data_IF_151420142235
#
_entry.id   IF_151420142235
#
_cell.length_a   1.000
_cell.length_b   1.000
_cell.length_c   1.000
_cell.angle_alpha   90.00
_cell.angle_beta   90.00
_cell.angle_gamma   90.00
#
_symmetry.space_group_name_H-M   'P 1'
#
loop_
_entity.id
_entity.type
_entity.pdbx_description
1 polymer ?
#
# COMPACT_ATOMS: atom_id res chain seq x y z
N UNK A 1 -1.37 43.68 67.17
CA UNK A 1 -1.57 44.11 66.07
C UNK A 1 -0.81 42.94 65.03
N UNK A 2 -1.80 41.87 64.86
CA UNK A 2 -1.24 40.62 63.36
C UNK A 2 -2.31 40.83 62.41
N UNK A 3 -1.06 41.33 61.76
CA UNK A 3 -1.82 40.82 60.04
C UNK A 3 -1.45 39.56 59.62
N UNK A 4 -2.89 39.14 59.07
CA UNK A 4 -2.50 37.54 59.10
C UNK A 4 -2.39 37.57 57.28
N UNK A 5 -1.56 36.95 56.55
CA UNK A 5 -1.42 36.80 55.11
C UNK A 5 -2.05 35.39 54.81
N UNK A 6 -3.15 35.45 53.47
CA UNK A 6 -3.71 33.99 53.20
C UNK A 6 -2.15 34.13 52.16
N UNK A 7 -1.82 33.14 51.88
CA UNK A 7 -1.51 32.50 50.60
C UNK A 7 -2.47 31.28 50.05
N UNK A 8 -3.13 32.12 48.72
CA UNK A 8 -3.78 30.97 47.94
C UNK A 8 -2.92 30.62 47.06
N UNK A 9 -2.64 28.93 47.25
CA UNK A 9 -1.89 28.17 46.45
C UNK A 9 -2.64 27.90 45.30
N UNK A 10 -2.79 28.72 43.84
CA UNK A 10 -3.27 27.92 42.90
C UNK A 10 -2.57 26.59 42.03
N UNK A 11 -3.54 25.36 41.90
CA UNK A 11 -3.19 24.21 41.88
C UNK A 11 -3.42 24.27 40.12
N UNK A 12 -2.58 24.30 39.42
CA UNK A 12 -2.90 24.48 38.05
C UNK A 12 -2.73 23.21 37.36
N UNK A 13 -3.94 22.66 37.32
CA UNK A 13 -4.30 21.21 36.97
C UNK A 13 -3.62 20.73 34.95
N UNK A 14 -2.75 20.41 34.65
CA UNK A 14 -1.58 20.75 33.22
C UNK A 14 -2.81 18.94 32.86
N UNK A 15 -3.28 19.18 31.91
CA UNK A 15 -3.98 18.14 31.38
C UNK A 15 -3.26 17.70 30.02
N UNK A 16 -2.74 16.62 30.43
CA UNK A 16 -1.67 16.30 29.01
C UNK A 16 -2.78 14.91 28.06
N UNK A 17 -2.87 16.35 27.55
CA UNK A 17 -3.48 15.68 25.96
C UNK A 17 -2.58 14.53 25.24
N UNK A 18 -2.94 13.46 25.90
CA UNK A 18 -2.17 12.18 25.28
C UNK A 18 -2.22 11.88 24.04
N UNK A 19 -1.22 12.36 23.07
CA UNK A 19 -1.30 11.60 21.54
C UNK A 19 -1.91 10.49 21.73
N UNK A 20 -2.89 9.82 21.82
CA UNK A 20 -3.33 8.45 21.23
C UNK A 20 -2.42 7.92 20.06
N UNK A 21 -0.70 7.63 20.15
CA UNK A 21 -0.34 6.70 18.75
C UNK A 21 -0.92 5.65 18.50
N UNK A 22 -1.85 5.42 17.44
CA UNK A 22 -2.36 4.30 17.01
C UNK A 22 -1.52 3.21 16.72
N UNK A 23 -2.04 2.02 17.45
CA UNK A 23 -1.03 0.80 17.71
C UNK A 23 -0.82 0.29 16.85
N UNK A 24 0.24 -0.33 16.00
CA UNK A 24 0.84 -0.88 15.14
C UNK A 24 -0.50 -1.88 14.64
N UNK A 25 -0.86 -1.60 12.77
CA UNK A 25 -2.29 -1.69 12.33
C UNK A 25 -2.54 -3.17 11.94
N UNK A 26 -1.56 -4.02 12.91
CA UNK A 26 -2.26 -5.85 12.91
C UNK A 26 -3.20 -5.59 13.63
N UNK A 27 -3.34 -5.06 14.78
CA UNK A 27 -4.41 -4.99 15.87
C UNK A 27 -6.14 -4.50 15.24
N UNK A 28 -6.69 -4.46 14.39
CA UNK A 28 -7.97 -3.70 14.18
C UNK A 28 -8.51 -5.22 13.86
N UNK A 29 -9.27 -4.84 14.41
CA UNK A 29 -10.41 -6.07 14.42
C UNK A 29 -10.82 -6.65 13.12
N UNK A 30 -11.06 -7.64 12.41
CA UNK A 30 -11.67 -8.72 11.37
C UNK A 30 -12.70 -9.70 11.94
N UNK A 31 -13.68 -9.60 10.76
CA UNK A 31 -14.85 -10.45 10.98
C UNK A 31 -14.63 -12.12 11.56
N UNK A 32 -15.49 -12.52 12.04
CA UNK A 32 -15.01 -13.67 13.27
C UNK A 32 -15.85 -14.80 12.81
N UNK A 33 -17.38 -14.15 12.52
CA UNK A 33 -18.42 -15.19 12.46
C UNK A 33 -18.59 -15.72 11.26
N UNK A 34 -18.15 -16.84 10.82
CA UNK A 34 -18.34 -17.49 9.34
C UNK A 34 -19.64 -17.43 8.57
N UNK A 35 -20.64 -16.94 8.67
CA UNK A 35 -21.38 -16.17 7.51
C UNK A 35 -21.08 -15.16 7.16
N UNK A 36 -20.72 -13.80 8.47
CA UNK A 36 -20.41 -12.45 7.58
C UNK A 36 -18.43 -12.92 6.76
N UNK A 37 -17.96 -13.52 7.14
CA UNK A 37 -16.46 -13.87 6.30
C UNK A 37 -17.29 -14.79 4.66
N UNK A 38 -18.07 -15.70 4.73
CA UNK A 38 -18.33 -15.88 3.74
C UNK A 38 -19.03 -14.84 2.92
N UNK A 39 -19.57 -14.09 3.74
CA UNK A 39 -20.69 -12.97 2.55
C UNK A 39 -19.50 -12.15 2.38
N UNK A 40 -18.93 -11.55 2.96
CA UNK A 40 -16.82 -10.63 2.71
C UNK A 40 -16.92 -11.15 1.46
N UNK A 41 -16.55 -12.56 1.44
CA UNK A 41 -15.52 -13.03 0.81
C UNK A 41 -16.18 -13.24 -0.98
N UNK A 42 -17.77 -13.21 -0.89
CA UNK A 42 -18.33 -13.48 -2.08
C UNK A 42 -18.23 -12.04 -2.27
N UNK A 43 -18.55 -11.19 -1.75
CA UNK A 43 -18.26 -9.32 -2.08
C UNK A 43 -16.91 -8.90 -2.83
N UNK A 44 -15.82 -9.93 -1.71
CA UNK A 44 -14.63 -9.19 -2.94
C UNK A 44 -14.21 -9.97 -4.22
N UNK A 45 -15.29 -11.09 -4.06
CA UNK A 45 -14.65 -11.95 -5.54
C UNK A 45 -15.62 -11.24 -6.59
N UNK A 46 -16.84 -10.60 -6.43
CA UNK A 46 -17.71 -9.57 -6.77
C UNK A 46 -16.84 -8.14 -7.53
N UNK A 47 -16.15 -7.88 -6.17
CA UNK A 47 -15.13 -6.74 -6.75
C UNK A 47 -13.95 -7.04 -7.70
N UNK A 48 -13.72 -8.29 -7.25
CA UNK A 48 -12.32 -8.81 -8.15
C UNK A 48 -12.47 -8.99 -9.34
N UNK A 49 -13.82 -9.77 -9.89
CA UNK A 49 -14.40 -9.66 -10.95
C UNK A 49 -14.62 -8.32 -11.70
N UNK A 50 -15.21 -7.31 -11.21
CA UNK A 50 -15.48 -6.08 -11.32
C UNK A 50 -14.17 -5.01 -12.00
N UNK A 51 -12.81 -5.44 -11.31
CA UNK A 51 -11.71 -4.90 -11.59
C UNK A 51 -10.86 -5.28 -12.31
N UNK A 52 -11.01 -7.07 -12.87
CA UNK A 52 -10.45 -7.40 -13.40
C UNK A 52 -10.94 -7.48 -15.22
N UNK A 53 -12.11 -7.04 -15.22
CA UNK A 53 -12.70 -6.44 -16.28
C UNK A 53 -12.04 -5.11 -16.98
N UNK A 54 -11.42 -4.57 -16.27
CA UNK A 54 -10.58 -3.32 -16.04
C UNK A 54 -9.46 -2.87 -16.42
N UNK A 55 -9.05 -3.31 -17.85
CA UNK A 55 -7.09 -3.34 -17.70
C UNK A 55 -6.20 -1.91 -17.52
N UNK A 56 -6.61 -1.20 -17.95
CA UNK A 56 -6.99 -0.05 -17.83
C UNK A 56 -6.86 0.71 -16.52
N UNK A 57 -5.52 1.01 -15.77
CA UNK A 57 -6.00 1.84 -14.44
C UNK A 57 -4.55 2.90 -14.32
N UNK A 58 -4.93 4.20 -13.51
CA UNK A 58 -4.00 4.79 -12.63
C UNK A 58 -3.96 4.74 -11.32
N UNK A 59 -3.04 5.17 -10.39
CA UNK A 59 -3.16 5.73 -9.36
C UNK A 59 -1.99 6.68 -9.08
N UNK A 60 -2.45 7.89 -8.25
CA UNK A 60 -1.42 8.60 -7.83
C UNK A 60 -0.84 8.73 -6.21
N UNK A 61 0.02 8.97 -5.75
CA UNK A 61 -0.11 8.99 -4.24
C UNK A 61 1.50 8.82 -3.91
N UNK A 62 1.83 8.45 -2.95
CA UNK A 62 3.14 8.35 -2.17
C UNK A 62 3.73 6.70 -1.71
N UNK A 63 4.68 6.94 -1.87
CA UNK A 63 5.28 5.83 -1.48
C UNK A 63 6.53 5.85 -0.46
N UNK A 64 6.74 4.63 0.44
CA UNK A 64 7.47 4.29 0.78
C UNK A 64 8.11 3.20 1.54
N UNK A 65 9.51 2.79 0.70
CA UNK A 65 10.12 1.54 0.51
C UNK A 65 11.40 1.15 2.00
N UNK A 66 11.33 0.54 2.40
CA UNK A 66 12.56 -0.08 2.76
C UNK A 66 13.23 -1.64 2.96
N UNK A 67 14.13 -1.83 2.54
CA UNK A 67 14.52 -3.02 2.08
C UNK A 67 16.03 -3.54 2.46
N UNK A 68 16.16 -3.83 3.54
CA UNK A 68 17.46 -4.23 4.01
C UNK A 68 18.71 -3.43 4.25
N UNK A 69 17.77 -2.31 4.99
CA UNK A 69 18.03 -1.01 5.37
C UNK A 69 18.53 0.32 4.30
N UNK A 70 17.99 -0.17 3.13
CA UNK A 70 17.93 0.79 2.03
C UNK A 70 16.56 1.37 1.73
N UNK A 71 16.41 2.56 2.14
CA UNK A 71 14.90 3.00 2.20
C UNK A 71 15.29 4.44 1.06
N UNK A 72 13.40 4.51 0.89
CA UNK A 72 13.31 5.74 0.00
C UNK A 72 12.10 5.68 0.13
N UNK A 73 11.99 7.44 0.00
CA UNK A 73 10.16 7.76 -0.45
C UNK A 73 10.39 8.96 -1.17
N UNK A 74 9.03 8.67 -2.15
CA UNK A 74 8.69 9.60 -2.75
C UNK A 74 6.97 9.57 -3.09
N UNK A 75 6.78 10.88 -4.59
CA UNK A 75 5.23 10.11 -5.09
C UNK A 75 5.65 8.97 -6.05
N UNK A 76 4.93 8.81 -6.12
CA UNK A 76 4.69 7.51 -7.30
C UNK A 76 3.31 8.06 -8.03
N UNK A 77 3.45 7.36 -9.14
CA UNK A 77 2.21 7.32 -10.10
C UNK A 77 2.56 5.88 -11.00
N UNK A 78 1.34 5.75 -11.15
CA UNK A 78 1.70 4.29 -11.70
C UNK A 78 0.12 4.11 -12.90
N UNK A 79 0.97 3.62 -14.34
CA UNK A 79 0.23 3.41 -15.11
C UNK A 79 0.08 2.44 -15.65
N UNK A 80 -1.34 1.74 -15.62
CA UNK A 80 -1.35 0.29 -16.36
C UNK A 80 -2.22 0.45 -17.57
N UNK A 81 -2.01 -0.53 -18.89
CA UNK A 81 -2.47 -0.52 -19.87
C UNK A 81 -2.54 -2.14 -20.32
N UNK A 82 -3.40 -2.64 -20.30
CA UNK A 82 -3.56 -4.02 -20.44
C UNK A 82 -2.22 -5.09 -19.14
N UNK A 83 -1.36 -5.39 -19.60
CA UNK A 83 -0.42 -6.17 -19.18
C UNK A 83 0.93 -5.42 -19.20
N UNK A 84 1.21 -3.85 -19.84
CA UNK A 84 1.75 -2.99 -19.89
C UNK A 84 1.91 -2.27 -18.33
N UNK A 85 2.57 -1.62 -17.83
CA UNK A 85 2.68 -0.56 -16.76
C UNK A 85 4.10 0.31 -16.94
N UNK A 86 3.44 1.32 -16.26
CA UNK A 86 4.93 2.33 -15.84
C UNK A 86 4.74 2.28 -14.65
N UNK A 87 5.58 3.01 -13.67
CA UNK A 87 5.58 3.58 -12.79
C UNK A 87 7.03 4.41 -12.13
N UNK A 88 6.52 5.30 -12.10
CA UNK A 88 7.21 6.53 -12.09
C UNK A 88 7.50 7.10 -10.79
N UNK A 89 8.73 7.11 -10.09
CA UNK A 89 9.32 7.41 -8.66
C UNK A 89 9.35 9.14 -8.49
N UNK A 90 9.29 9.84 -8.07
CA UNK A 90 9.80 10.97 -7.59
C UNK A 90 10.68 11.12 -6.47
N UNK A 91 11.61 11.74 -5.96
CA UNK A 91 11.87 11.85 -4.72
C UNK A 91 12.51 12.96 -4.38
N UNK A 92 11.40 14.39 -4.17
CA UNK A 92 11.86 15.59 -4.38
C UNK A 92 13.10 16.20 -3.16
N UNK A 93 13.16 15.17 -2.01
CA UNK A 93 14.18 15.91 -1.38
C UNK A 93 15.94 15.07 -1.78
N UNK A 94 15.73 14.20 -2.62
CA UNK A 94 16.95 13.48 -3.05
C UNK A 94 17.38 14.02 -4.78
N UNK A 95 16.24 14.77 -5.13
CA UNK A 95 16.14 14.77 -6.60
C UNK A 95 16.20 13.84 -7.47
N UNK A 96 16.32 12.91 -7.27
CA UNK A 96 16.08 11.38 -8.01
C UNK A 96 14.71 11.43 -8.30
N UNK A 97 14.59 10.57 -9.66
CA UNK A 97 13.44 10.31 -10.29
C UNK A 97 14.14 9.02 -11.23
N UNK A 98 13.21 8.15 -10.47
CA UNK A 98 13.46 7.05 -11.82
C UNK A 98 12.10 6.16 -12.30
N UNK A 99 12.17 5.66 -13.61
CA UNK A 99 11.16 5.12 -13.96
C UNK A 99 11.01 3.73 -14.45
N UNK A 100 10.07 2.85 -14.21
CA UNK A 100 10.04 1.19 -14.31
C UNK A 100 9.24 1.02 -14.89
N UNK A 101 9.35 0.54 -16.12
CA UNK A 101 8.77 -0.03 -17.51
C UNK A 101 8.67 -1.09 -17.56
N UNK A 102 7.27 -2.01 -18.40
CA UNK A 102 7.53 -3.30 -18.78
C UNK A 102 5.95 -3.84 -18.90
N UNK A 103 6.01 -5.03 -18.56
CA UNK A 103 4.99 -6.20 -19.07
C UNK A 103 4.92 -7.08 -17.97
N UNK A 104 3.47 -7.26 -17.74
CA UNK A 104 2.89 -8.28 -16.54
C UNK A 104 3.03 -10.15 -17.04
N UNK A 105 2.69 -9.88 -18.29
CA UNK A 105 2.64 -11.35 -18.91
C UNK A 105 4.42 -11.60 -19.57
N UNK A 106 5.31 -10.96 -19.74
CA UNK A 106 6.40 -11.39 -20.07
C UNK A 106 7.63 -11.61 -18.83
N UNK A 107 6.82 -11.09 -17.78
CA UNK A 107 7.67 -9.77 -16.70
C UNK A 107 8.80 -8.84 -17.25
N UNK A 108 9.19 -8.78 -18.56
CA UNK A 108 10.33 -7.53 -18.94
C UNK A 108 10.49 -6.40 -18.29
N UNK A 109 11.64 -6.04 -17.96
CA UNK A 109 11.06 -4.55 -18.08
C UNK A 109 12.27 -3.63 -18.46
N UNK A 110 12.08 -1.80 -18.00
CA UNK A 110 12.93 -0.58 -18.52
C UNK A 110 13.17 -0.66 -17.62
N UNK A 111 14.37 -0.15 -17.15
CA UNK A 111 14.11 0.99 -15.52
C UNK A 111 15.39 2.45 -16.22
N UNK A 112 15.01 3.77 -15.76
CA UNK A 112 15.28 4.65 -16.49
C UNK A 112 15.60 5.54 -15.19
N UNK A 113 16.33 6.82 -15.38
CA UNK A 113 16.92 7.78 -14.51
C UNK A 113 17.60 7.28 -13.09
N UNK A 114 18.04 6.53 -12.57
CA UNK A 114 18.73 6.07 -11.64
C UNK A 114 20.37 5.90 -12.96
N UNK A 115 21.31 6.15 -11.18
CA UNK A 115 22.91 5.97 -12.06
C UNK A 115 23.29 4.63 -12.77
N UNK A 116 24.60 5.35 -13.83
CA UNK A 116 24.72 4.18 -14.33
C UNK A 116 23.70 4.36 -16.02
N UNK A 117 22.80 4.92 -15.64
CA UNK A 117 22.23 4.84 -17.27
C UNK A 117 20.57 3.95 -16.80
N UNK A 118 20.03 3.78 -18.37
CA UNK A 118 18.79 2.75 -18.84
C UNK A 118 19.35 1.30 -18.49
N UNK A 119 18.42 0.71 -18.39
CA UNK A 119 19.13 -0.91 -17.70
C UNK A 119 17.24 -1.66 -18.59
N UNK A 120 17.96 -2.76 -19.15
CA UNK A 120 16.97 -3.72 -19.72
C UNK A 120 17.04 -5.00 -19.43
N UNK A 121 15.94 -6.02 -18.84
CA UNK A 121 15.93 -6.57 -18.66
C UNK A 121 14.64 -7.63 -18.97
N UNK A 122 15.17 -9.27 -18.84
CA UNK A 122 13.74 -10.04 -19.22
C UNK A 122 12.79 -10.30 -17.40
N UNK A 123 13.50 -9.66 -16.36
CA UNK A 123 13.02 -9.58 -15.21
C UNK A 123 12.93 -8.13 -14.74
N UNK A 124 12.05 -7.55 -14.58
CA UNK A 124 11.97 -6.19 -13.83
C UNK A 124 11.68 -6.46 -12.47
N UNK A 125 11.84 -7.57 -11.77
CA UNK A 125 12.08 -7.69 -10.19
C UNK A 125 13.45 -7.34 -9.88
N UNK A 126 14.22 -8.80 -10.57
CA UNK A 126 15.22 -8.87 -10.71
C UNK A 126 16.26 -6.91 -10.70
N UNK A 127 15.71 -6.52 -11.99
CA UNK A 127 16.10 -5.36 -12.97
C UNK A 127 15.99 -4.38 -11.32
N UNK A 128 15.10 -3.90 -11.27
CA UNK A 128 14.55 -3.54 -9.73
C UNK A 128 15.45 -3.28 -8.45
N UNK A 129 15.53 -4.43 -8.29
CA UNK A 129 16.40 -4.83 -6.76
C UNK A 129 18.28 -4.91 -7.00
N UNK A 130 18.43 -5.39 -8.33
CA UNK A 130 19.82 -4.73 -8.45
C UNK A 130 20.34 -3.69 -8.68
N UNK A 131 19.86 -2.72 -8.64
CA UNK A 131 19.51 -0.86 -9.24
C UNK A 131 19.21 -0.34 -7.85
N UNK A 132 18.37 -0.88 -7.16
CA UNK A 132 17.79 -0.09 -5.74
C UNK A 132 18.08 -1.13 -4.45
N UNK A 133 18.42 -2.23 -4.64
CA UNK A 133 18.30 -3.29 -3.73
C UNK A 133 17.02 -3.59 -3.29
N UNK A 134 15.58 -3.32 -3.91
CA UNK A 134 14.63 -3.38 -3.60
C UNK A 134 13.99 -4.38 -4.25
N UNK A 135 13.91 -5.51 -3.46
CA UNK A 135 13.41 -6.94 -3.96
C UNK A 135 11.80 -7.09 -3.84
N UNK A 136 11.12 -6.55 -4.54
CA UNK A 136 9.30 -6.07 -4.78
C UNK A 136 8.80 -6.53 -5.58
N UNK A 137 7.81 -7.71 -5.57
CA UNK A 137 7.23 -8.08 -6.51
C UNK A 137 6.43 -7.29 -7.14
N UNK A 138 6.76 -6.70 -8.60
CA UNK A 138 5.92 -5.60 -9.32
C UNK A 138 4.62 -6.32 -9.44
N UNK A 139 4.42 -7.38 -10.41
CA UNK A 139 3.29 -7.91 -10.38
C UNK A 139 2.51 -8.25 -9.21
N UNK A 140 2.72 -8.60 -8.13
CA UNK A 140 1.85 -9.11 -7.17
C UNK A 140 1.42 -7.42 -6.78
N UNK A 141 2.41 -6.65 -6.54
CA UNK A 141 2.08 -5.08 -6.20
C UNK A 141 1.10 -4.61 -6.68
N UNK A 142 1.41 -4.75 -8.20
CA UNK A 142 0.24 -4.21 -9.16
C UNK A 142 -1.33 -5.02 -8.31
N UNK A 143 -1.35 -6.25 -8.31
CA UNK A 143 -2.54 -6.89 -7.85
C UNK A 143 -3.35 -6.16 -6.50
N UNK A 144 -2.22 -6.12 -5.24
CA UNK A 144 -2.26 -5.59 -3.92
C UNK A 144 -2.74 -4.66 -3.77
N UNK A 145 -2.58 -3.37 -4.71
CA UNK A 145 -2.34 -2.25 -4.61
C UNK A 145 -3.94 -1.90 -4.73
N UNK A 146 -5.04 -2.71 -5.75
CA UNK A 146 -6.11 -2.72 -5.87
C UNK A 146 -6.79 -3.73 -5.18
N UNK A 147 -5.92 -4.15 -4.26
CA UNK A 147 -7.16 -5.07 -3.02
C UNK A 147 -7.58 -6.06 -3.36
N UNK A 148 -6.40 -6.51 -4.49
CA UNK A 148 -6.92 -8.05 -4.94
C UNK A 148 -5.27 -9.38 -4.75
N UNK A 149 -5.88 -10.56 -5.09
CA UNK A 149 -4.96 -11.37 -4.51
C UNK A 149 -4.23 -11.78 -5.91
N UNK A 150 -2.74 -12.08 -6.03
CA UNK A 150 -2.25 -12.41 -6.86
C UNK A 150 -2.50 -13.71 -7.53
N UNK A 151 -3.03 -13.80 -8.47
CA UNK A 151 -3.53 -15.39 -9.35
C UNK A 151 -2.37 -16.63 -9.40
N UNK A 152 -1.21 -15.90 -9.62
CA UNK A 152 -0.27 -16.96 -9.86
C UNK A 152 0.54 -16.64 -8.69
N UNK A 153 -0.04 -16.64 -7.32
CA UNK A 153 0.42 -17.12 -6.21
C UNK A 153 -0.79 -17.57 -4.75
N UNK A 154 -0.17 -18.23 -4.45
CA UNK A 154 -1.08 -19.19 -3.20
C UNK A 154 -1.57 -17.86 -2.37
N UNK A 155 -2.42 -17.73 -1.79
CA UNK A 155 -3.41 -16.93 -0.46
C UNK A 155 -3.29 -18.07 0.44
N UNK A 156 -2.36 -17.39 1.36
CA UNK A 156 -1.58 -18.18 2.48
C UNK A 156 -3.07 -17.57 3.69
N UNK A 157 -4.02 -16.65 3.42
CA UNK A 157 -4.40 -15.65 4.49
C UNK A 157 -5.20 -14.73 3.80
N UNK A 158 -6.55 -14.75 3.95
CA UNK A 158 -7.60 -13.45 3.58
C UNK A 158 -8.18 -13.35 5.19
N UNK A 159 -8.08 -12.46 5.40
CA UNK A 159 -8.83 -11.62 6.71
C UNK A 159 -9.92 -10.35 6.17
N UNK A 160 -11.38 -10.45 6.54
CA UNK A 160 -11.95 -8.91 6.66
C UNK A 160 -11.82 -8.20 7.40
N UNK A 161 -12.04 -6.65 7.32
CA UNK A 161 -12.61 -5.98 8.58
C UNK A 161 -13.85 -5.97 8.73
N UNK A 162 -14.49 -5.43 10.27
CA UNK A 162 -16.12 -5.23 10.06
C UNK A 162 -16.65 -4.65 9.19
N UNK A 163 -15.96 -4.18 8.34
CA UNK A 163 -16.98 -3.16 6.79
C UNK A 163 -16.71 -4.17 5.75
N UNK A 164 -16.13 -5.30 5.84
CA UNK A 164 -16.49 -6.29 4.91
C UNK A 164 -15.08 -6.05 4.04
N UNK A 165 -14.07 -5.27 4.32
CA UNK A 165 -13.29 -5.19 3.03
C UNK A 165 -12.00 -5.59 3.32
N UNK A 166 -11.02 -6.51 2.54
CA UNK A 166 -9.97 -7.02 2.80
C UNK A 166 -8.98 -6.70 3.78
N UNK A 167 -8.69 -6.80 5.16
CA UNK A 167 -7.71 -5.95 5.80
C UNK A 167 -6.41 -7.08 5.93
N UNK A 168 -6.29 -7.92 5.60
CA UNK A 168 -4.82 -8.78 5.81
C UNK A 168 -4.55 -9.72 4.64
N UNK A 169 -3.89 -9.60 3.79
CA UNK A 169 -3.59 -10.61 2.65
C UNK A 169 -2.07 -10.93 2.73
N UNK A 170 -1.88 -12.45 2.94
CA UNK A 170 -0.92 -13.12 2.96
C UNK A 170 -0.50 -13.74 1.88
N UNK A 171 0.47 -13.52 1.33
CA UNK A 171 0.73 -14.53 -0.53
C UNK A 171 2.37 -14.68 -0.83
N UNK A 172 2.78 -14.93 -1.11
CA UNK A 172 4.60 -15.01 -1.23
C UNK A 172 5.67 -14.75 -0.23
N UNK A 173 5.13 -14.95 0.99
CA UNK A 173 5.49 -14.41 2.30
C UNK A 173 5.72 -13.11 2.21
N UNK A 174 4.62 -12.45 1.88
CA UNK A 174 4.38 -10.97 2.02
C UNK A 174 2.88 -11.09 2.69
N UNK A 175 3.18 -10.07 3.88
CA UNK A 175 1.83 -9.56 4.61
C UNK A 175 1.40 -8.40 4.26
N UNK A 176 0.02 -8.16 3.61
CA UNK A 176 -0.21 -7.28 3.25
C UNK A 176 -1.34 -6.75 3.90
N UNK A 177 -1.44 -5.33 4.40
CA UNK A 177 -2.34 -4.79 5.68
C UNK A 177 -2.78 -3.31 4.89
N UNK A 178 -4.39 -3.90 4.54
CA UNK A 178 -5.37 -2.68 4.43
C UNK A 178 -5.95 -1.96 5.57
N UNK A 179 -4.98 -0.50 5.53
CA UNK A 179 -5.30 0.52 6.78
C UNK A 179 -6.45 1.17 6.45
N UNK A 180 -6.69 1.73 5.08
CA UNK A 180 -7.63 2.62 4.93
C UNK A 180 -8.49 2.24 3.28
N UNK A 181 -9.43 2.32 3.53
CA UNK A 181 -10.21 2.38 1.83
C UNK A 181 -11.27 3.33 1.39
N UNK A 182 -11.02 3.86 0.44
CA UNK A 182 -11.70 5.17 -0.62
C UNK A 182 -13.01 4.03 -0.28
N UNK A 183 -14.32 4.68 -0.40
CA UNK A 183 -15.65 4.38 -0.09
C UNK A 183 -15.97 3.99 -1.55
N UNK A 184 -16.67 3.04 -2.46
CA UNK A 184 -17.36 2.84 -3.62
C UNK A 184 -18.48 4.56 -3.71
N UNK A 185 -17.96 4.50 -5.36
CA UNK A 185 -18.77 5.99 -5.89
C UNK A 185 -18.99 5.77 -6.82
N UNK A 186 -20.38 5.43 -6.90
CA UNK A 186 -21.16 5.19 -8.74
C UNK A 186 -21.46 3.80 -8.65
N UNK A 187 -20.88 3.37 -10.42
CA UNK A 187 -20.42 1.70 -10.27
C UNK A 187 -18.94 1.68 -9.52
N UNK A 188 -17.96 2.55 -9.11
CA UNK A 188 -16.85 2.10 -8.98
C UNK A 188 -16.78 1.12 -7.31
N UNK A 189 -16.50 0.21 -7.32
CA UNK A 189 -16.08 -0.22 -6.15
C UNK A 189 -15.23 0.58 -4.91
N UNK A 190 -15.14 -0.20 -3.76
CA UNK A 190 -14.42 0.75 -2.60
C UNK A 190 -12.96 0.34 -3.16
N UNK A 191 -12.02 1.24 -3.20
CA UNK A 191 -10.56 0.64 -3.53
C UNK A 191 -9.76 1.34 -2.41
N UNK A 192 -8.18 0.85 -2.32
CA UNK A 192 -7.37 0.72 -1.34
C UNK A 192 -7.02 2.52 -1.13
N UNK A 193 -6.68 2.76 -0.05
CA UNK A 193 -6.45 4.24 0.32
C UNK A 193 -4.66 4.21 0.96
N UNK A 194 -4.19 3.40 1.88
CA UNK A 194 -3.60 2.67 2.72
C UNK A 194 -3.16 1.38 3.05
N UNK A 195 -2.11 1.29 2.18
CA UNK A 195 -1.68 -0.52 2.00
C UNK A 195 -0.11 -0.21 2.80
N UNK A 196 0.16 -1.50 3.53
CA UNK A 196 1.68 -1.50 4.00
C UNK A 196 1.72 -3.25 3.94
N UNK A 197 2.61 -3.32 3.21
CA UNK A 197 3.12 -4.82 2.48
C UNK A 197 4.67 -4.84 3.28
N UNK A 198 4.86 -5.88 4.13
CA UNK A 198 6.13 -6.64 5.13
C UNK A 198 6.14 -7.66 4.74
N UNK A 199 7.42 -8.10 4.42
CA UNK A 199 8.19 -9.06 4.57
C UNK A 199 9.42 -9.29 5.39
N UNK A 200 10.15 -10.31 5.65
CA UNK A 200 11.49 -10.22 6.27
C UNK A 200 12.39 -9.61 5.70
N UNK A 201 12.59 -8.41 6.27
CA UNK A 201 13.90 -7.50 5.38
C UNK A 201 13.31 -6.40 4.73
N UNK A 202 11.91 -6.37 4.37
CA UNK A 202 11.36 -5.37 3.69
C UNK A 202 9.79 -4.76 3.89
N UNK A 203 9.49 -3.65 3.60
CA UNK A 203 8.13 -3.14 4.25
C UNK A 203 7.83 -1.92 2.97
N UNK A 204 7.07 -1.91 2.44
CA UNK A 204 6.08 -1.08 1.24
C UNK A 204 4.94 -0.21 2.12
N UNK A 205 5.30 0.85 1.78
CA UNK A 205 3.93 1.74 2.55
C UNK A 205 3.24 2.56 1.51
N UNK A 206 2.35 2.17 0.64
CA UNK A 206 1.59 3.07 0.50
C UNK A 206 0.69 3.92 0.45
N UNK A 207 0.47 5.29 0.42
CA UNK A 207 -0.48 6.06 0.59
C UNK A 207 -0.99 6.44 -0.85
N UNK A 208 -2.09 6.06 -1.76
CA UNK A 208 -2.79 6.20 -2.85
C UNK A 208 -3.68 7.95 -2.53
N UNK A 209 -3.79 8.61 -3.15
CA UNK A 209 -4.44 9.53 -3.38
C UNK A 209 -5.51 9.85 -4.29
N UNK A 210 -5.45 9.10 -5.52
CA UNK A 210 -5.97 9.37 -6.18
C UNK A 210 -6.56 7.74 -7.07
N UNK A 211 -7.30 7.47 -7.30
CA UNK A 211 -7.49 6.40 -8.79
C UNK A 211 -8.06 6.84 -9.78
N UNK A 212 -7.92 6.10 -10.56
CA UNK A 212 -8.69 6.41 -12.66
C UNK A 212 -8.63 4.71 -12.90
N UNK A 213 -9.96 4.47 -13.00
CA UNK A 213 -10.17 3.50 -13.71
C UNK A 213 -10.99 3.68 -15.33
N UNK A 214 -10.38 3.51 -16.30
CA UNK A 214 -11.11 3.03 -17.33
C UNK A 214 -12.27 2.97 -17.66
N UNK A 215 -13.27 2.44 -18.48
CA UNK A 215 -14.51 1.64 -18.19
C UNK A 215 -14.45 0.21 -19.40
#
# INVERSE_FOLDING_TARGET
>A
MTMHRFLAAGLLALSMAGCATRGPASDAPVLTDPAAVASARTAQAGRQAWLDARTDWTFAGRVAVNANGKGGSGRIDWKQTETAYEVALSAPVTRQSWRLSGDLGSGAGRLEGLEGGTREGADAERLLGEATGWSIPVASLARWARGLEDPAAATELAEYGLDGHLRTLRQRGWRVDYLEWIPAEGAQPAMPRRIEARREGATVKLAIDQWQLEP
#
